data_IF_805232814603
#
_entry.id   IF_805232814603
#
_cell.length_a   1.000
_cell.length_b   1.000
_cell.length_c   1.000
_cell.angle_alpha   90.00
_cell.angle_beta   90.00
_cell.angle_gamma   90.00
#
_symmetry.space_group_name_H-M   'P 1'
#
loop_
_entity.id
_entity.type
_entity.pdbx_description
1 polymer ?
#
# COMPACT_ATOMS: atom_id res chain seq x y z
N UNK A 1 3.74 10.82 -5.84
CA UNK A 1 3.62 9.04 -5.68
C UNK A 1 1.93 8.87 -5.85
N UNK A 2 1.58 8.82 -7.23
CA UNK A 2 -0.10 8.31 -7.41
C UNK A 2 -0.78 7.27 -7.55
N UNK A 3 -0.90 6.45 -6.45
CA UNK A 3 -1.54 5.32 -6.40
C UNK A 3 -3.00 5.33 -6.52
N UNK A 4 -3.57 4.07 -7.19
CA UNK A 4 -5.16 4.14 -7.81
C UNK A 4 -5.69 2.83 -7.14
N UNK A 5 -6.96 3.03 -6.85
CA UNK A 5 -7.49 1.74 -6.16
C UNK A 5 -7.92 1.33 -7.49
N UNK A 6 -7.16 -0.42 -7.44
CA UNK A 6 -7.15 -1.18 -8.26
C UNK A 6 -8.13 -2.75 -8.04
N UNK A 7 -8.35 -2.81 -6.81
CA UNK A 7 -9.07 -3.51 -6.17
C UNK A 7 -9.73 -3.83 -4.83
N UNK A 8 -10.79 -4.35 -4.18
CA UNK A 8 -11.03 -4.46 -3.28
C UNK A 8 -11.40 -6.16 -2.77
N UNK A 9 -11.23 -6.61 -1.79
CA UNK A 9 -11.51 -8.00 -1.14
C UNK A 9 -12.90 -7.68 -0.55
N UNK A 10 -13.36 -9.62 -1.36
CA UNK A 10 -14.77 -9.94 -1.05
C UNK A 10 -15.42 -9.62 0.42
N UNK A 11 -14.76 -9.26 1.27
CA UNK A 11 -15.41 -8.87 2.51
C UNK A 11 -15.52 -7.27 2.97
N UNK A 12 -14.88 -5.89 1.67
CA UNK A 12 -14.97 -4.81 0.96
C UNK A 12 -14.19 -4.15 2.15
N UNK A 13 -13.47 -4.89 3.32
CA UNK A 13 -12.23 -4.38 4.37
C UNK A 13 -11.16 -4.49 3.75
N UNK A 14 -10.50 -5.24 2.80
CA UNK A 14 -9.34 -4.65 1.65
C UNK A 14 -9.31 -4.04 0.94
N UNK A 15 -8.50 -2.78 0.88
CA UNK A 15 -8.41 -1.92 -0.32
C UNK A 15 -6.98 -2.07 -0.99
N UNK A 16 -6.84 -2.98 -2.21
CA UNK A 16 -5.61 -2.94 -2.49
C UNK A 16 -5.51 -1.54 -3.52
N UNK A 17 -4.63 -0.94 -3.54
CA UNK A 17 -3.97 0.27 -4.54
C UNK A 17 -2.72 0.08 -4.96
N UNK A 18 -2.84 0.20 -6.10
CA UNK A 18 -0.94 0.48 -7.03
C UNK A 18 -1.20 1.81 -7.60
N UNK A 19 0.30 2.01 -7.37
CA UNK A 19 0.98 3.05 -8.53
C UNK A 19 2.78 2.79 -8.38
N UNK A 20 3.22 3.74 -8.96
CA UNK A 20 4.44 3.93 -9.94
C UNK A 20 4.92 4.95 -9.81
N UNK A 21 6.12 5.26 -9.77
CA UNK A 21 6.93 6.78 -9.72
C UNK A 21 8.11 6.19 -10.58
N UNK A 22 8.89 7.41 -11.44
CA UNK A 22 10.17 7.21 -11.66
C UNK A 22 10.95 7.69 -10.12
N UNK A 23 12.23 7.28 -10.51
CA UNK A 23 13.33 7.21 -9.44
C UNK A 23 14.19 8.25 -9.93
N UNK A 24 14.81 9.04 -8.65
CA UNK A 24 16.18 9.99 -8.96
C UNK A 24 17.07 8.62 -9.23
N UNK A 25 17.93 9.04 -10.41
CA UNK A 25 18.51 8.15 -11.10
C UNK A 25 18.17 7.04 -11.81
N UNK A 26 17.54 7.23 -12.40
CA UNK A 26 16.77 6.73 -13.81
C UNK A 26 16.52 5.12 -13.11
N UNK A 27 14.78 4.92 -13.57
CA UNK A 27 14.25 3.59 -13.18
C UNK A 27 12.53 4.27 -13.03
N UNK A 28 12.31 2.67 -12.56
CA UNK A 28 10.69 3.19 -12.09
C UNK A 28 10.24 1.86 -10.80
N UNK A 29 9.76 2.88 -9.69
CA UNK A 29 9.66 1.91 -8.81
C UNK A 29 7.99 1.57 -8.46
N UNK A 30 7.63 0.81 -8.35
CA UNK A 30 6.02 0.46 -8.71
C UNK A 30 6.35 0.20 -7.30
N UNK A 31 4.60 0.26 -6.28
CA UNK A 31 4.71 -0.01 -5.11
C UNK A 31 3.30 -0.18 -5.39
N UNK A 32 2.47 -1.11 -3.96
CA UNK A 32 1.40 -1.64 -3.89
C UNK A 32 1.20 -1.53 -2.41
N UNK A 33 0.02 -0.75 -2.00
CA UNK A 33 -0.37 -0.61 -0.59
C UNK A 33 -1.53 -1.42 -0.67
N UNK A 34 -2.00 -2.24 0.78
CA UNK A 34 -3.15 -2.89 1.02
C UNK A 34 -3.80 -2.00 2.31
N UNK A 35 -4.78 -1.47 2.20
CA UNK A 35 -5.09 -0.87 3.15
C UNK A 35 -6.66 -2.09 3.87
N UNK A 36 -6.04 -2.08 5.25
CA UNK A 36 -7.01 -3.23 5.70
C UNK A 36 -8.14 -2.60 6.90
N UNK A 37 -9.36 -2.70 6.81
CA UNK A 37 -10.40 -2.28 8.05
C UNK A 37 -10.57 -3.26 8.79
N UNK A 38 -9.63 -3.44 9.80
CA UNK A 38 -10.07 -4.49 11.18
C UNK A 38 -11.62 -4.36 11.55
N UNK A 39 -11.21 -2.91 11.97
CA UNK A 39 -13.10 -3.04 12.69
C UNK A 39 -13.15 -1.37 13.14
N UNK A 40 -14.05 -0.91 13.51
CA UNK A 40 -14.64 0.91 13.48
C UNK A 40 -13.51 1.48 14.01
N UNK A 41 -12.53 1.12 14.31
CA UNK A 41 -11.65 1.53 15.11
C UNK A 41 -9.95 0.96 14.64
N UNK A 42 -9.88 0.42 14.25
CA UNK A 42 -8.53 -0.42 13.81
C UNK A 42 -8.30 -0.20 12.64
N UNK A 43 -7.11 0.07 11.61
CA UNK A 43 -6.96 0.14 10.46
C UNK A 43 -5.60 -0.15 9.96
N UNK A 44 -5.18 -0.92 9.16
CA UNK A 44 -3.71 -0.64 9.09
C UNK A 44 -3.13 -0.50 7.34
N UNK A 45 -2.27 -0.08 6.88
CA UNK A 45 -2.03 0.09 5.81
C UNK A 45 -0.34 -0.69 5.93
N UNK A 46 -0.16 -0.99 4.59
CA UNK A 46 0.97 -1.93 4.50
C UNK A 46 1.06 -1.44 2.80
N UNK A 47 2.95 -0.69 2.84
CA UNK A 47 3.13 -0.23 1.54
C UNK A 47 4.04 -1.51 1.12
N UNK A 48 4.09 -1.81 0.17
CA UNK A 48 5.09 -2.78 -0.47
C UNK A 48 6.09 -2.58 -2.13
N UNK A 49 7.46 -2.43 -1.96
CA UNK A 49 7.83 -1.98 -3.44
C UNK A 49 8.72 -2.61 -4.03
N UNK A 50 8.88 -2.41 -5.38
CA UNK A 50 9.88 -3.09 -6.03
C UNK A 50 11.17 -1.73 -6.64
N UNK A 51 12.15 -2.11 -5.87
CA UNK A 51 13.62 -1.02 -6.37
C UNK A 51 13.92 -1.92 -7.36
N UNK A 52 14.12 -1.39 -8.80
CA UNK A 52 15.37 -1.97 -10.03
C UNK A 52 14.85 -3.43 -9.94
N UNK A 53 13.44 -3.96 -10.37
CA UNK A 53 13.46 -5.37 -10.44
C UNK A 53 13.79 -6.26 -9.36
N UNK A 54 13.72 -5.98 -7.81
CA UNK A 54 14.05 -6.86 -6.72
C UNK A 54 12.78 -7.47 -6.73
N UNK A 55 12.67 -8.35 -5.93
CA UNK A 55 11.09 -8.83 -5.25
C UNK A 55 10.55 -8.06 -4.30
N UNK A 56 9.69 -7.71 -4.38
CA UNK A 56 9.16 -6.43 -3.88
C UNK A 56 9.01 -6.77 -2.27
N UNK A 57 9.17 -5.81 -1.25
CA UNK A 57 9.37 -5.96 0.30
C UNK A 57 8.41 -4.76 0.79
N UNK A 58 7.95 -5.04 2.05
CA UNK A 58 7.31 -4.19 2.46
C UNK A 58 7.81 -3.15 3.34
N UNK A 59 7.62 -2.00 2.48
CA UNK A 59 8.19 -0.57 3.23
C UNK A 59 8.10 -0.25 4.25
N UNK A 60 6.63 -0.34 4.30
CA UNK A 60 6.05 0.64 5.89
C UNK A 60 5.07 -0.14 6.36
N UNK A 61 4.42 0.16 7.51
CA UNK A 61 3.63 -0.72 7.95
C UNK A 61 3.00 0.54 8.76
N UNK A 62 1.90 0.96 8.63
CA UNK A 62 1.40 1.96 9.58
C UNK A 62 -0.02 1.38 10.11
N UNK A 63 0.03 1.23 11.77
CA UNK A 63 -1.01 0.74 12.24
C UNK A 63 -2.16 1.94 12.46
N UNK A 64 -3.53 2.08 12.19
CA UNK A 64 -4.21 3.35 12.70
C UNK A 64 -5.00 2.52 14.04
N UNK A 65 -4.59 3.34 14.95
CA UNK A 65 -6.13 3.91 16.37
C UNK A 65 -6.95 4.63 16.91
N UNK A 66 -8.20 4.64 16.18
CA UNK A 66 -8.96 6.06 16.47
C UNK A 66 -8.77 6.10 18.47
N UNK A 67 -8.53 7.00 18.09
CA UNK A 67 -8.59 7.64 20.11
C UNK A 67 -9.97 8.15 20.01
N UNK A 68 -10.45 8.44 21.23
CA UNK A 68 -11.84 9.15 21.75
C UNK A 68 -11.52 10.37 21.81
#
# INVERSE_FOLDING_TARGET
MVAECHSTGPDGKTITLKGSHPEPGGGQMSHRAIWTLIDADHQTFDMYGSHHGQKETKMMEITYTRSK
#
